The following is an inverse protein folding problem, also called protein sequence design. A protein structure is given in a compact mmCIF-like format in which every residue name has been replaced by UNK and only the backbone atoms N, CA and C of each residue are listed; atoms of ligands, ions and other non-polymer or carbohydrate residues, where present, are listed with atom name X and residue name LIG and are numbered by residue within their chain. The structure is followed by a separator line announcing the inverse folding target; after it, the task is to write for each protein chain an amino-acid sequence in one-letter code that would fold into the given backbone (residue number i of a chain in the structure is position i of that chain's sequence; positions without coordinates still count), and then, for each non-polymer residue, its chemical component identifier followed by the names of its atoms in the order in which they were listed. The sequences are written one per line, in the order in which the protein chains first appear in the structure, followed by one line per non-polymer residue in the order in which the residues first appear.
data_IF_406073118662
#
_entry.id   IF_406073118662
#
_cell.length_a   1.000
_cell.length_b   1.000
_cell.length_c   1.000
_cell.angle_alpha   90.00
_cell.angle_beta   90.00
_cell.angle_gamma   90.00
#
_symmetry.space_group_name_H-M   'P 1'
#
loop_
_entity.id
_entity.type
_entity.pdbx_description
1 polymer ?
#
# COMPACT_ATOMS: atom_id res chain seq x y z
N UNK A 1 22.33 4.42 -1.52
CA UNK A 1 21.69 3.55 0.09
C UNK A 1 20.54 3.90 -0.77
N UNK A 2 19.42 2.89 -0.99
CA UNK A 2 18.36 2.85 -1.28
C UNK A 2 17.56 3.51 0.03
N UNK A 3 16.41 4.38 0.01
CA UNK A 3 15.69 5.28 0.89
C UNK A 3 14.37 4.09 1.04
N UNK A 4 14.50 3.39 2.11
CA UNK A 4 13.13 2.18 2.34
C UNK A 4 12.03 3.32 2.50
N UNK A 5 10.97 2.89 1.93
CA UNK A 5 9.60 3.72 1.70
C UNK A 5 8.52 1.96 2.40
N UNK A 6 8.00 2.89 3.49
CA UNK A 6 7.15 1.39 3.97
C UNK A 6 5.56 1.95 3.58
N UNK A 7 4.87 1.08 3.15
CA UNK A 7 3.07 1.22 3.16
C UNK A 7 2.83 0.21 4.32
N UNK A 8 2.72 1.35 5.31
CA UNK A 8 1.90 1.29 6.48
C UNK A 8 0.42 0.63 6.50
N UNK A 9 -0.34 -0.10 6.32
CA UNK A 9 -1.96 -0.60 6.52
C UNK A 9 -1.93 -0.99 7.72
N UNK A 10 -3.30 -0.34 8.21
CA UNK A 10 -3.91 -0.77 9.77
C UNK A 10 -5.44 -1.11 9.37
N UNK A 11 -5.87 -1.88 10.22
CA UNK A 11 -7.38 -2.18 10.77
C UNK A 11 -7.47 -2.53 11.87
N UNK A 12 -8.99 -2.40 12.57
CA UNK A 12 -9.47 -2.46 13.59
C UNK A 12 -10.28 -3.61 13.61
N UNK A 13 -9.94 -4.41 14.42
CA UNK A 13 -10.75 -6.06 14.46
C UNK A 13 -12.09 -5.63 14.78
N UNK A 14 -13.17 -4.97 15.36
CA UNK A 14 -14.37 -4.60 15.56
C UNK A 14 -14.78 -3.58 14.33
N UNK A 15 -14.02 -2.76 13.09
CA UNK A 15 -14.56 -2.26 12.98
C UNK A 15 -15.33 -2.37 11.68
N UNK A 16 -16.30 -1.76 11.29
CA UNK A 16 -17.46 -2.31 10.41
C UNK A 16 -17.45 -2.47 8.82
N UNK A 17 -16.57 -1.03 8.52
CA UNK A 17 -15.67 -1.06 7.01
C UNK A 17 -14.40 -1.76 6.97
N UNK A 18 -14.89 -2.26 5.68
CA UNK A 18 -13.50 -3.22 5.05
C UNK A 18 -12.62 -1.90 4.82
N UNK A 19 -12.57 -1.03 4.57
CA UNK A 19 -11.49 0.12 4.15
C UNK A 19 -10.08 0.09 5.22
N UNK A 20 -8.68 -0.28 4.99
CA UNK A 20 -7.62 0.04 5.98
C UNK A 20 -7.35 1.58 6.11
N UNK A 21 -7.14 1.86 7.05
CA UNK A 21 -6.47 2.74 7.34
C UNK A 21 -4.48 2.91 6.49
N UNK A 22 -3.92 3.48 6.16
CA UNK A 22 -3.19 3.37 5.20
C UNK A 22 -2.00 4.88 5.44
N UNK A 23 -0.64 4.55 5.24
CA UNK A 23 0.31 5.94 5.41
C UNK A 23 1.29 5.06 4.59
N UNK A 24 2.26 6.23 4.03
CA UNK A 24 3.48 6.13 3.56
C UNK A 24 4.44 6.39 5.05
N UNK A 25 5.30 5.63 4.72
CA UNK A 25 7.13 6.11 6.06
C UNK A 25 8.00 6.02 5.38
N UNK A 26 8.60 6.89 5.38
CA UNK A 26 8.58 8.58 5.49
C UNK A 26 6.98 9.08 4.63
N UNK A 27 6.37 10.63 5.08
CA UNK A 27 5.09 10.43 4.16
C UNK A 27 5.12 10.76 2.48
N UNK A 28 5.12 10.58 1.75
CA UNK A 28 5.62 10.50 0.36
C UNK A 28 4.19 11.46 -1.15
N UNK A 29 3.36 11.87 0.26
CA UNK A 29 2.51 12.36 -0.64
C UNK A 29 2.94 14.04 -0.41
N UNK A 30 2.78 14.86 -1.79
CA UNK A 30 3.43 16.07 -2.12
C UNK A 30 1.58 16.40 -2.08
N UNK A 31 1.88 18.09 -1.21
CA UNK A 31 0.84 18.57 -0.68
C UNK A 31 0.47 19.61 -1.72
N UNK A 32 1.20 20.17 -2.12
CA UNK A 32 1.02 20.72 -3.57
C UNK A 32 1.47 20.80 -4.55
N UNK A 33 1.02 21.21 -6.03
CA UNK A 33 1.71 21.19 -7.05
C UNK A 33 0.82 20.12 -7.95
N UNK A 34 1.49 19.80 -9.55
CA UNK A 34 0.52 18.69 -10.21
C UNK A 34 0.98 17.26 -9.43
N UNK A 35 1.59 17.52 -8.72
CA UNK A 35 1.59 15.77 -8.23
C UNK A 35 0.55 15.95 -6.54
N UNK A 36 -0.15 16.91 -6.40
CA UNK A 36 -0.85 17.27 -5.15
C UNK A 36 -1.69 15.84 -4.79
N UNK A 37 -1.49 15.07 -3.40
CA UNK A 37 -2.57 14.20 -3.15
C UNK A 37 -2.08 12.56 -3.74
N UNK A 38 -0.98 12.39 -4.68
CA UNK A 38 -0.61 11.16 -5.23
C UNK A 38 0.74 10.83 -4.29
N UNK A 39 1.17 9.16 -4.02
CA UNK A 39 2.09 9.08 -3.55
C UNK A 39 3.33 9.22 -4.78
N UNK A 40 4.40 9.39 -4.33
CA UNK A 40 5.22 9.63 -5.04
C UNK A 40 6.27 8.84 -4.73
N UNK A 41 6.73 7.86 -5.72
CA UNK A 41 8.20 6.93 -5.32
C UNK A 41 9.15 7.20 -6.06
N UNK A 42 10.39 6.97 -5.63
CA UNK A 42 11.93 7.79 -6.35
C UNK A 42 12.47 6.14 -6.64
N UNK A 43 12.64 6.12 -8.33
CA UNK A 43 13.64 5.33 -8.58
C UNK A 43 14.88 4.70 -8.04
N UNK A 44 14.48 3.27 -7.32
CA UNK A 44 15.72 2.36 -6.91
C UNK A 44 15.26 2.65 -5.41
N UNK A 45 14.22 3.21 -4.93
CA UNK A 45 13.31 2.84 -3.62
C UNK A 45 12.86 1.53 -3.24
N UNK A 46 12.99 1.15 -1.75
CA UNK A 46 12.10 -0.14 -2.02
C UNK A 46 11.04 0.11 -0.99
N UNK A 47 9.68 -0.62 -1.50
CA UNK A 47 8.92 -0.81 -1.30
C UNK A 47 8.71 -1.68 -0.02
N UNK A 48 8.64 -1.58 1.22
CA UNK A 48 8.08 -2.62 2.28
C UNK A 48 6.78 -2.18 2.65
N UNK A 49 6.03 -3.32 3.49
CA UNK A 49 4.68 -3.25 3.72
C UNK A 49 5.26 -3.75 5.14
N UNK A 50 4.00 -3.09 6.09
CA UNK A 50 3.73 -3.30 7.36
C UNK A 50 2.02 -3.51 7.48
N UNK A 51 1.38 -4.23 7.97
CA UNK A 51 0.14 -4.62 8.49
C UNK A 51 0.36 -4.46 10.43
N UNK A 52 -0.87 -3.24 10.67
CA UNK A 52 -1.21 -3.23 11.70
C UNK A 52 -2.52 -3.40 12.85
N UNK A 53 -2.71 -4.80 13.13
CA UNK A 53 -4.10 -5.03 13.53
C UNK A 53 -4.36 -4.85 15.27
N UNK A 54 -5.60 -3.69 15.19
CA UNK A 54 -5.90 -3.12 16.60
C UNK A 54 -7.44 -3.73 16.89
N UNK A 55 -7.41 -3.80 18.44
CA UNK A 55 -8.18 -4.18 19.08
C UNK A 55 -8.68 -4.67 20.62
N UNK A 56 -9.83 -4.91 21.13
CA UNK A 56 -9.89 -4.79 22.43
C UNK A 56 -9.64 -5.73 22.99
N UNK A 57 -8.81 -6.09 24.49
CA UNK A 57 -8.60 -6.81 25.18
C UNK A 57 -9.84 -7.22 25.84
N UNK A 58 -11.10 -8.20 25.29
CA UNK A 58 -11.68 -8.56 26.47
C UNK A 58 -12.33 -9.78 25.86
N UNK A 59 -13.13 -10.80 27.55
CA UNK A 59 -13.39 -12.02 26.58
C UNK A 59 -14.82 -11.54 25.26
N UNK A 60 -13.79 -12.46 24.06
CA UNK A 60 -14.82 -12.27 22.96
C UNK A 60 -14.07 -11.22 22.22
N UNK A 61 -13.05 -10.96 22.73
CA UNK A 61 -12.38 -9.57 22.19
C UNK A 61 -11.13 -10.16 21.69
N UNK A 62 -10.44 -8.82 20.68
CA UNK A 62 -9.04 -9.40 20.10
C UNK A 62 -7.75 -9.69 20.65
N UNK A 63 -7.37 -10.75 19.72
CA UNK A 63 -6.08 -11.57 20.63
C UNK A 63 -4.82 -11.72 19.27
N UNK A 64 -5.39 -11.23 18.53
CA UNK A 64 -4.28 -11.62 17.52
C UNK A 64 -4.81 -11.99 15.49
N UNK A 65 -3.67 -11.95 14.98
CA UNK A 65 -4.37 -11.85 13.41
C UNK A 65 -3.22 -12.87 12.78
N UNK A 66 -3.67 -13.70 11.75
CA UNK A 66 -2.93 -13.94 10.83
C UNK A 66 -3.05 -13.52 9.78
N UNK A 67 -2.00 -13.28 9.03
CA UNK A 67 -1.63 -12.99 7.26
C UNK A 67 -2.37 -13.63 6.25
N UNK A 68 -3.20 -14.01 5.79
CA UNK A 68 -3.68 -15.32 5.03
C UNK A 68 -3.67 -14.66 3.48
N UNK A 69 -3.66 -13.40 3.19
CA UNK A 69 -3.27 -13.26 1.80
C UNK A 69 -3.07 -11.83 1.16
N UNK A 70 -2.05 -11.03 0.96
CA UNK A 70 -1.58 -9.81 0.74
C UNK A 70 -1.40 -9.43 -0.86
N UNK A 71 -1.99 -8.67 -1.54
CA UNK A 71 -1.57 -8.17 -3.08
C UNK A 71 -2.25 -6.93 -3.56
N UNK A 72 -0.58 -6.59 -3.88
CA UNK A 72 -0.72 -5.01 -4.60
C UNK A 72 -1.09 -5.27 -6.14
N UNK A 73 -1.93 -4.23 -6.62
CA UNK A 73 -2.43 -4.03 -7.77
C UNK A 73 -1.71 -2.83 -8.14
N UNK A 74 -1.39 -2.89 -9.46
CA UNK A 74 -0.88 -1.38 -10.43
C UNK A 74 -1.66 -1.48 -11.34
N UNK A 75 -2.33 0.13 -11.96
CA UNK A 75 -2.93 0.30 -13.45
C UNK A 75 -2.11 1.16 -13.82
N UNK A 76 -1.43 0.71 -14.72
CA UNK A 76 -0.33 1.82 -15.35
C UNK A 76 -1.26 2.90 -16.23
N UNK A 77 -0.80 4.38 -16.37
CA UNK A 77 -1.63 5.32 -17.00
C UNK A 77 -0.79 5.60 -17.86
N UNK A 78 -1.06 6.50 -19.14
CA UNK A 78 -0.99 6.97 -20.21
C UNK A 78 0.54 7.72 -19.63
N UNK A 79 1.63 7.11 -20.83
CA UNK A 79 3.08 8.41 -20.59
C UNK A 79 3.15 8.98 -21.67
N UNK A 80 2.49 8.98 -22.70
CA UNK A 80 2.61 9.85 -23.92
C UNK A 80 1.56 9.42 -24.84
N UNK A 81 0.73 10.81 -25.52
CA UNK A 81 -0.24 10.60 -26.18
C UNK A 81 0.00 11.92 -27.25
N UNK A 82 -0.56 11.96 -28.54
CA UNK A 82 -0.19 12.96 -29.28
C UNK A 82 -0.49 12.63 -30.77
N UNK A 83 -1.02 13.41 -31.77
CA UNK A 83 -1.46 13.21 -33.40
C UNK A 83 -0.57 12.47 -34.23
N UNK A 84 0.54 12.83 -33.93
CA UNK A 84 1.89 11.79 -34.62
C UNK A 84 2.69 10.92 -33.69
N UNK A 85 2.19 10.43 -32.54
CA UNK A 85 3.05 9.92 -31.56
C UNK A 85 2.19 8.29 -31.30
N UNK A 86 2.64 7.06 -31.31
CA UNK A 86 2.09 6.45 -30.48
C UNK A 86 1.52 6.49 -29.03
N UNK A 87 0.43 6.39 -28.46
CA UNK A 87 0.36 6.01 -27.60
C UNK A 87 1.00 5.47 -26.67
N UNK A 88 1.57 5.59 -25.88
CA UNK A 88 2.36 4.98 -24.93
C UNK A 88 2.04 4.38 -23.28
N UNK A 89 2.14 3.43 -22.54
CA UNK A 89 1.73 3.15 -21.11
C UNK A 89 2.59 3.06 -20.74
N UNK A 90 2.37 3.04 -18.92
CA UNK A 90 4.38 2.77 -18.26
C UNK A 90 3.95 1.34 -18.22
N UNK A 91 4.89 0.65 -17.80
CA UNK A 91 4.75 -0.60 -18.07
C UNK A 91 3.81 -1.19 -16.93
N UNK A 92 2.97 -2.93 -16.76
CA UNK A 92 1.88 -3.24 -16.06
C UNK A 92 2.40 -2.65 -14.12
N UNK A 93 3.47 -2.98 -14.19
CA UNK A 93 4.24 -2.89 -12.85
C UNK A 93 5.66 -1.55 -12.73
N UNK A 94 5.51 -0.78 -11.71
CA UNK A 94 6.65 0.18 -11.44
C UNK A 94 7.49 -0.93 -10.76
N UNK A 95 7.34 -1.91 -10.33
CA UNK A 95 8.56 -2.76 -9.65
C UNK A 95 9.60 -3.30 -10.49
N UNK A 96 10.76 -3.56 -10.22
CA UNK A 96 11.83 -4.56 -10.72
C UNK A 96 11.22 -6.25 -10.43
N UNK A 97 11.07 -6.57 -11.94
CA UNK A 97 10.32 -8.26 -12.02
C UNK A 97 9.73 -8.28 -11.95
N UNK A 98 8.39 -7.66 -11.32
CA UNK A 98 7.08 -7.56 -11.38
C UNK A 98 6.83 -7.49 -13.29
N UNK A 99 6.09 -8.62 -13.78
CA UNK A 99 6.02 -8.58 -15.09
C UNK A 99 4.09 -7.89 -14.99
N UNK A 100 3.38 -8.31 -14.21
CA UNK A 100 1.92 -8.24 -14.18
C UNK A 100 1.55 -6.73 -12.75
N UNK A 101 0.25 -6.63 -13.63
CA UNK A 101 -0.75 -5.64 -12.56
C UNK A 101 -1.08 -6.11 -11.29
N UNK A 102 -0.64 -7.10 -11.12
CA UNK A 102 -1.28 -7.91 -9.25
C UNK A 102 0.53 -8.32 -9.01
N UNK A 103 0.79 -8.22 -7.73
CA UNK A 103 1.58 -8.91 -6.68
C UNK A 103 1.09 -9.38 -5.75
N UNK A 104 1.33 -11.02 -5.56
CA UNK A 104 1.12 -11.41 -4.14
C UNK A 104 2.03 -11.72 -3.27
N UNK A 105 2.26 -10.91 -2.58
CA UNK A 105 3.33 -11.79 -1.61
C UNK A 105 3.04 -12.41 -0.89
N UNK A 106 4.51 -13.37 -0.98
CA UNK A 106 4.43 -14.69 -0.41
C UNK A 106 5.40 -15.22 0.49
N UNK A 107 6.22 -13.96 0.77
CA UNK A 107 7.30 -14.05 1.68
C UNK A 107 6.44 -14.11 3.39
N UNK A 108 7.67 -15.03 4.25
CA UNK A 108 6.93 -14.97 5.71
C UNK A 108 6.60 -13.46 6.11
N UNK A 109 6.14 -13.29 7.22
CA UNK A 109 5.57 -12.67 8.07
C UNK A 109 6.60 -12.69 9.05
N UNK A 110 7.01 -11.15 9.70
CA UNK A 110 7.68 -10.87 10.92
C UNK A 110 6.99 -10.46 11.99
N UNK A 111 6.55 -10.93 13.02
CA UNK A 111 5.93 -10.20 14.37
C UNK A 111 7.06 -9.39 14.39
N UNK A 112 6.31 -7.75 14.66
CA UNK A 112 7.29 -6.88 15.47
C UNK A 112 6.88 -6.15 17.01
N UNK A 113 7.39 -5.54 16.59
CA UNK A 113 7.07 -4.91 18.47
C UNK A 113 6.15 -3.97 17.66
N UNK A 114 5.03 -3.92 18.48
CA UNK A 114 4.05 -2.63 17.93
C UNK A 114 4.62 -1.59 18.19
N UNK A 115 4.84 -0.49 17.10
CA UNK A 115 5.02 1.02 17.63
C UNK A 115 3.79 1.72 18.79
N UNK A 116 4.72 2.65 19.09
CA UNK A 116 3.12 3.20 19.72
C UNK A 116 2.44 3.45 19.08
N UNK A 117 1.04 3.63 20.15
CA UNK A 117 -0.20 3.89 19.16
C UNK A 117 -0.22 5.50 18.66
N UNK A 118 -0.84 5.46 17.55
CA UNK A 118 -1.01 6.84 16.83
C UNK A 118 -1.68 7.93 17.52
N UNK A 119 -2.70 7.02 18.56
CA UNK A 119 -3.44 7.82 19.55
C UNK A 119 -3.38 8.00 20.97
N UNK A 120 -3.72 8.20 22.05
CA UNK A 120 -4.29 7.52 23.29
C UNK A 120 -5.32 6.40 23.08
N UNK A 121 -4.64 5.04 23.65
CA UNK A 121 -5.34 3.96 23.60
C UNK A 121 -5.77 3.54 24.66
N UNK A 122 -7.19 3.07 24.81
CA UNK A 122 -8.19 2.02 26.05
C UNK A 122 -7.30 1.85 26.33
N UNK A 123 -6.96 1.43 27.93
CA UNK A 123 -5.82 0.82 28.84
C UNK A 123 -6.15 -0.85 28.50
N UNK A 124 -7.05 -1.60 27.72
CA UNK A 124 -7.72 -2.70 27.35
C UNK A 124 -7.54 -2.91 26.07
N UNK A 125 -6.31 -1.96 24.82
CA UNK A 125 -5.82 -1.89 23.36
C UNK A 125 -4.79 -2.71 23.31
N UNK A 126 -4.97 -3.99 22.38
CA UNK A 126 -3.75 -4.78 21.95
C UNK A 126 -3.53 -4.44 20.25
N UNK A 127 -2.07 -3.92 19.78
CA UNK A 127 -1.80 -3.68 18.67
C UNK A 127 -0.80 -4.82 18.19
N UNK A 128 -1.19 -5.25 17.53
CA UNK A 128 -0.78 -6.21 16.75
C UNK A 128 0.08 -6.04 15.30
N UNK A 129 1.36 -6.28 15.08
CA UNK A 129 2.31 -5.70 13.83
C UNK A 129 3.15 -6.87 13.14
N UNK A 130 3.05 -7.28 11.88
CA UNK A 130 3.36 -8.45 10.65
C UNK A 130 3.67 -7.24 9.71
N UNK A 131 4.98 -7.23 9.59
CA UNK A 131 6.03 -6.91 8.46
C UNK A 131 6.04 -7.64 7.41
N UNK A 132 5.90 -7.82 6.48
CA UNK A 132 6.14 -8.83 5.42
C UNK A 132 7.90 -8.79 4.92
N UNK A 133 7.85 -9.55 4.56
CA UNK A 133 9.90 -10.25 3.74
C UNK A 133 10.18 -9.70 2.91
N UNK A 134 8.78 -9.61 2.00
CA UNK A 134 8.75 -9.10 0.47
C UNK A 134 9.29 -7.73 0.18
N UNK A 135 10.31 -7.41 -0.66
CA UNK A 135 10.65 -6.37 -1.08
C UNK A 135 10.28 -5.52 -2.15
N UNK A 136 10.16 -4.59 -2.84
CA UNK A 136 9.61 -4.23 -3.95
C UNK A 136 10.27 -3.26 -4.07
N UNK A 137 11.53 -3.48 -5.50
CA UNK A 137 12.23 -2.37 -5.52
C UNK A 137 11.65 -1.24 -6.87
N UNK A 138 11.48 -0.43 -6.66
CA UNK A 138 10.77 0.59 -7.86
C UNK A 138 11.83 0.48 -8.63
N UNK A 139 11.29 0.28 -10.52
CA UNK A 139 12.36 0.24 -11.31
C UNK A 139 12.77 1.53 -11.90
N UNK A 140 13.30 2.09 -12.91
CA UNK A 140 13.97 3.06 -13.65
C UNK A 140 12.55 3.38 -14.51
N UNK A 141 11.60 3.11 -14.77
CA UNK A 141 10.38 3.62 -15.83
C UNK A 141 9.74 4.46 -14.86
N UNK A 142 9.71 5.77 -15.37
CA UNK A 142 8.96 6.92 -15.36
C UNK A 142 7.33 6.74 -15.81
N UNK A 143 6.57 7.01 -14.93
CA UNK A 143 5.51 6.98 -15.16
C UNK A 143 4.16 7.62 -14.10
N UNK A 144 3.03 7.09 -14.50
CA UNK A 144 1.57 7.41 -13.30
C UNK A 144 1.17 5.52 -13.22
N UNK A 145 0.60 5.46 -11.71
CA UNK A 145 0.18 3.98 -11.79
C UNK A 145 -1.12 4.53 -10.50
N UNK A 146 -2.16 4.06 -11.19
CA UNK A 146 -3.26 3.99 -9.61
C UNK A 146 -2.53 2.91 -8.98
N UNK A 147 -2.33 2.52 -7.96
CA UNK A 147 -2.06 1.65 -7.18
C UNK A 147 -3.66 0.98 -5.77
N UNK A 148 -3.98 0.02 -5.61
CA UNK A 148 -4.55 -1.07 -4.72
C UNK A 148 -3.95 -2.08 -3.98
N UNK A 149 -4.30 -1.89 -3.03
CA UNK A 149 -4.08 -3.01 -2.07
C UNK A 149 -4.88 -3.89 -1.32
N UNK A 150 -4.76 -5.39 -1.46
CA UNK A 150 -6.33 -6.10 -0.92
C UNK A 150 -5.29 -7.00 0.31
N UNK A 151 -5.92 -6.82 1.83
CA UNK A 151 -5.41 -7.64 2.79
C UNK A 151 -6.92 -8.78 3.27
N UNK A 152 -6.35 -9.81 3.37
CA UNK A 152 -7.20 -11.05 3.59
C UNK A 152 -6.11 -11.14 5.19
N UNK A 153 -6.98 -11.15 6.16
CA UNK A 153 -6.74 -11.72 7.20
C UNK A 153 -7.65 -12.86 7.87
N UNK A 154 -6.90 -13.95 9.11
CA UNK A 154 -7.58 -14.63 9.95
C UNK A 154 -7.67 -14.07 11.49
N UNK A 155 -8.27 -13.22 11.99
CA UNK A 155 -8.81 -12.43 12.81
C UNK A 155 -9.03 -13.63 14.14
N UNK A 156 -7.78 -13.32 15.25
CA UNK A 156 -8.36 -14.31 16.28
C UNK A 156 -8.77 -13.94 17.88
N UNK A 157 -9.49 -14.39 18.28
CA UNK A 157 -10.62 -13.91 19.39
C UNK A 157 -10.20 -14.30 20.83
N UNK A 158 -10.44 -14.01 21.86
CA UNK A 158 -10.39 -14.55 23.20
C UNK A 158 -11.68 -15.46 23.31
N UNK A 159 -11.34 -16.70 23.25
CA UNK A 159 -12.58 -17.86 23.43
C UNK A 159 -13.58 -17.58 22.59
N UNK A 160 -13.38 -17.40 21.67
CA UNK A 160 -14.35 -17.57 20.16
C UNK A 160 -13.29 -18.09 18.90
N UNK A 161 -14.24 -18.58 17.70
CA UNK A 161 -13.96 -19.36 16.96
C UNK A 161 -13.35 -18.14 15.92
N UNK A 162 -11.85 -18.56 15.23
CA UNK A 162 -11.23 -16.86 14.19
C UNK A 162 -12.33 -16.77 13.01
N UNK A 163 -12.08 -15.64 12.96
CA UNK A 163 -12.76 -14.99 11.53
C UNK A 163 -12.11 -14.52 10.23
N UNK A 164 -12.22 -15.23 9.33
CA UNK A 164 -11.45 -14.32 8.17
C UNK A 164 -12.21 -13.14 7.69
N UNK A 165 -11.51 -12.27 7.05
CA UNK A 165 -11.89 -10.85 6.66
C UNK A 165 -10.94 -10.54 5.57
N UNK A 166 -11.55 -9.68 4.62
CA UNK A 166 -11.15 -9.35 3.83
C UNK A 166 -11.22 -7.35 3.79
N UNK A 167 -10.15 -6.31 3.92
CA UNK A 167 -9.96 -5.71 3.80
C UNK A 167 -9.61 -4.84 2.25
N UNK A 168 -9.43 -3.81 2.30
CA UNK A 168 -8.88 -3.06 0.79
C UNK A 168 -8.41 -1.40 1.14
N UNK A 169 -7.47 -0.94 0.34
CA UNK A 169 -7.23 0.34 0.15
C UNK A 169 -7.23 0.53 -1.14
N UNK A 170 -7.40 2.13 -2.36
CA UNK A 170 -7.74 1.89 -3.47
C UNK A 170 -7.09 3.25 -3.55
N UNK A 171 -5.65 4.17 -3.26
CA UNK A 171 -5.47 5.26 -3.82
C UNK A 171 -4.72 5.60 -5.34
N UNK A 172 -4.67 6.77 -5.68
CA UNK A 172 -4.22 7.12 -6.66
C UNK A 172 -2.71 7.26 -6.56
N UNK A 173 -1.67 7.23 -7.39
CA UNK A 173 -0.27 6.78 -7.38
C UNK A 173 0.75 7.55 -8.00
N UNK A 174 1.77 7.62 -8.47
CA UNK A 174 2.84 8.40 -9.25
C UNK A 174 4.28 7.77 -9.05
N UNK A 175 4.90 7.70 -9.81
CA UNK A 175 6.38 7.27 -9.93
C UNK A 175 7.29 7.96 -11.28
N UNK A 176 7.69 9.42 -10.55
CA UNK A 176 9.00 9.61 -11.69
C UNK A 176 9.38 11.12 -11.21
N UNK A 177 10.19 11.79 -12.04
CA UNK A 177 9.95 13.07 -11.66
C UNK A 177 9.44 14.53 -11.53
N UNK A 178 7.98 14.14 -12.21
CA UNK A 178 6.99 14.41 -12.85
C UNK A 178 6.45 15.36 -13.79
N UNK A 179 7.18 14.44 -14.48
CA UNK A 179 7.64 15.01 -16.09
C UNK A 179 5.88 14.72 -17.07
N UNK A 180 4.77 15.68 -17.37
CA UNK A 180 3.53 15.67 -17.83
C UNK A 180 3.79 14.87 -19.39
N UNK A 181 2.67 14.21 -19.66
CA UNK A 181 3.12 14.27 -21.55
C UNK A 181 2.79 15.30 -22.22
N UNK A 182 3.64 16.12 -23.31
CA UNK A 182 3.13 16.73 -23.94
C UNK A 182 2.19 17.37 -24.55
N UNK A 183 1.36 18.06 -24.03
CA UNK A 183 -0.09 18.52 -24.48
C UNK A 183 0.18 19.10 -25.42
N UNK A 184 0.25 18.75 -26.48
CA UNK A 184 0.52 19.11 -27.59
C UNK A 184 -0.21 19.20 -29.09
N UNK A 185 -1.82 20.28 -27.97
CA UNK A 185 -3.15 20.45 -28.84
C UNK A 185 -3.24 21.50 -29.51
N UNK A 186 -2.93 22.28 -31.03
CA UNK A 186 -3.69 23.06 -31.55
C UNK A 186 -4.63 23.38 -31.27
N UNK A 187 -5.26 24.75 -30.94
CA UNK A 187 -6.30 25.28 -30.92
C UNK A 187 -7.02 25.08 -32.58
N UNK A 188 -8.74 24.58 -32.63
CA UNK A 188 -9.15 24.17 -33.28
C UNK A 188 -8.99 25.75 -34.48
#
# INVERSE_FOLDING_TARGET
MSNPVTLRVSFDAEQISSKLNWVFIPESRPNFGTHAGSILLAHGEVLTVEVVGNGLVKPGGFSGFELTECCLFTRPQVTQVGKNVPTMFAPPSPFLGVKGACYIFSGQSERGSAPPPLQAAPEKWLTVVETLSDQLVVGPSDGRWEMSFMLTVSIQWNGAASTNRVFYFDPESEVGDGGHPSNSRPPL
#
